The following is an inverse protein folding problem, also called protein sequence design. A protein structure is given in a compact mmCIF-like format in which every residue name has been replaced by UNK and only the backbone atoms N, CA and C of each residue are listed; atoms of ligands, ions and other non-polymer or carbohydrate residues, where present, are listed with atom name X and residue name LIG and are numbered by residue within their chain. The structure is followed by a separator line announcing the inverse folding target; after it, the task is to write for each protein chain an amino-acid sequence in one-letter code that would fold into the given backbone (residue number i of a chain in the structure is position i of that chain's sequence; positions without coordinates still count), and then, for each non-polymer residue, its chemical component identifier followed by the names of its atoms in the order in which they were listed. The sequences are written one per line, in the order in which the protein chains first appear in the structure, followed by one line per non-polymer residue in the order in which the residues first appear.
data_IF_473034316726
#
_entry.id   IF_473034316726
#
_cell.length_a   1.000
_cell.length_b   1.000
_cell.length_c   1.000
_cell.angle_alpha   90.00
_cell.angle_beta   90.00
_cell.angle_gamma   90.00
#
_symmetry.space_group_name_H-M   'P 1'
#
loop_
_entity.id
_entity.type
_entity.pdbx_description
1 polymer ?
#
# COMPACT_ATOMS: atom_id res chain seq x y z
N UNK A 1 4.97 24.08 3.36
CA UNK A 1 5.02 23.87 1.90
C UNK A 1 3.55 23.14 1.82
N UNK A 2 3.02 22.08 3.04
CA UNK A 2 1.87 21.02 2.86
C UNK A 2 0.44 21.99 3.05
N UNK A 3 0.47 22.99 3.10
CA UNK A 3 -0.58 24.07 3.47
C UNK A 3 -1.33 24.30 2.12
N UNK A 4 -0.68 24.83 1.37
CA UNK A 4 -1.68 25.31 -0.29
C UNK A 4 -2.57 24.04 -0.40
N UNK A 5 -2.15 22.88 -1.12
CA UNK A 5 -2.76 21.38 -1.63
C UNK A 5 -3.76 21.24 -0.82
N UNK A 6 -3.63 21.24 -0.19
CA UNK A 6 -5.03 21.23 0.87
C UNK A 6 -5.95 22.03 1.04
N UNK A 7 -5.80 23.54 0.74
CA UNK A 7 -7.19 24.22 0.59
C UNK A 7 -7.57 24.12 -0.61
N UNK A 8 -6.19 23.67 -2.17
CA UNK A 8 -7.19 23.25 -3.21
C UNK A 8 -8.16 22.64 -2.96
N UNK A 9 -7.95 21.30 -2.78
CA UNK A 9 -8.74 20.42 -2.13
C UNK A 9 -9.87 20.44 -2.30
N UNK A 10 -9.89 21.29 -0.72
CA UNK A 10 -11.06 21.39 -0.13
C UNK A 10 -12.20 22.48 -0.93
N UNK A 11 -11.27 23.47 -1.48
CA UNK A 11 -12.15 24.83 -2.00
C UNK A 11 -12.65 23.92 -3.78
N UNK A 12 -12.11 22.89 -4.28
CA UNK A 12 -12.41 22.03 -5.38
C UNK A 12 -13.66 20.87 -4.46
N UNK A 13 -13.60 20.30 -3.72
CA UNK A 13 -14.46 19.47 -2.99
C UNK A 13 -15.94 20.24 -2.78
N UNK A 14 -15.91 21.91 -2.15
CA UNK A 14 -17.09 22.63 -2.04
C UNK A 14 -17.68 22.89 -2.84
N UNK A 15 -17.12 22.81 -4.61
CA UNK A 15 -17.60 23.53 -5.43
C UNK A 15 -18.54 22.42 -6.20
N UNK A 16 -17.66 20.60 -5.69
CA UNK A 16 -18.45 19.86 -6.40
C UNK A 16 -19.82 19.52 -5.36
N UNK A 17 -19.75 20.20 -4.41
CA UNK A 17 -20.99 19.85 -3.27
C UNK A 17 -22.29 21.06 -3.99
N UNK A 18 -21.67 22.35 -3.96
CA UNK A 18 -22.39 22.85 -4.59
C UNK A 18 -23.31 22.72 -5.90
N UNK A 19 -22.91 21.75 -7.01
CA UNK A 19 -23.39 21.58 -8.05
C UNK A 19 -24.70 20.50 -7.48
N UNK A 20 -23.92 19.32 -6.57
CA UNK A 20 -24.97 18.51 -6.09
C UNK A 20 -26.20 19.13 -5.53
N UNK A 21 -26.04 19.88 -4.52
CA UNK A 21 -26.96 20.66 -4.27
C UNK A 21 -28.09 21.33 -5.16
N UNK A 22 -27.28 21.94 -5.81
CA UNK A 22 -27.92 22.74 -6.87
C UNK A 22 -28.90 21.61 -8.00
N UNK A 23 -28.53 20.47 -7.90
CA UNK A 23 -29.05 19.37 -8.98
C UNK A 23 -30.03 18.76 -8.13
N UNK A 24 -29.94 18.44 -6.56
CA UNK A 24 -30.94 18.04 -6.03
C UNK A 24 -32.05 19.00 -5.51
N UNK A 25 -32.28 20.39 -6.31
CA UNK A 25 -33.06 21.14 -5.95
C UNK A 25 -33.35 21.76 -6.93
N UNK A 26 -32.89 21.69 -7.98
CA UNK A 26 -34.03 22.16 -9.98
C UNK A 26 -34.06 20.60 -10.50
N UNK A 27 -33.40 19.44 -10.33
CA UNK A 27 -33.68 18.49 -11.04
C UNK A 27 -33.49 17.19 -10.28
N UNK A 28 -34.09 16.98 -9.25
CA UNK A 28 -34.39 15.57 -8.15
C UNK A 28 -34.22 14.48 -9.15
N UNK A 29 -34.77 14.45 -10.22
CA UNK A 29 -34.52 13.01 -11.25
C UNK A 29 -33.15 13.05 -11.87
N UNK A 30 -32.95 13.76 -11.78
CA UNK A 30 -31.22 13.76 -12.50
C UNK A 30 -30.37 13.43 -11.79
N UNK A 31 -30.77 14.00 -10.29
CA UNK A 31 -29.49 14.12 -9.08
C UNK A 31 -29.75 12.49 -8.77
N UNK A 32 -30.95 11.78 -8.79
CA UNK A 32 -30.85 11.02 -8.39
C UNK A 32 -30.56 9.79 -9.16
N UNK A 33 -30.51 9.81 -10.63
CA UNK A 33 -29.69 8.97 -11.71
C UNK A 33 -28.19 9.25 -11.77
N UNK A 34 -28.13 10.04 -11.67
CA UNK A 34 -26.54 10.51 -11.42
C UNK A 34 -25.65 9.40 -10.28
N UNK A 35 -26.43 9.80 -8.96
CA UNK A 35 -26.26 9.19 -8.21
C UNK A 35 -25.91 7.70 -7.89
N UNK A 36 -27.42 7.21 -8.57
CA UNK A 36 -27.40 5.86 -8.91
C UNK A 36 -26.06 5.13 -10.22
N UNK A 37 -25.85 6.57 -10.82
CA UNK A 37 -24.78 6.09 -12.06
C UNK A 37 -23.20 5.60 -10.99
N UNK A 38 -23.24 7.11 -10.52
CA UNK A 38 -21.94 7.28 -9.24
C UNK A 38 -21.76 5.75 -8.76
N UNK A 39 -22.63 5.13 -7.57
CA UNK A 39 -22.65 4.24 -6.94
C UNK A 39 -22.46 2.93 -7.59
N UNK A 40 -23.00 2.74 -8.93
CA UNK A 40 -23.18 1.61 -10.20
C UNK A 40 -21.02 1.44 -10.63
N UNK A 41 -20.53 2.88 -10.66
CA UNK A 41 -19.37 2.57 -11.57
C UNK A 41 -18.27 2.31 -10.47
N UNK A 42 -18.57 3.74 -9.26
CA UNK A 42 -18.14 3.33 -8.31
C UNK A 42 -17.26 2.40 -7.49
N UNK A 43 -18.76 1.14 -7.55
CA UNK A 43 -18.69 -0.28 -6.83
C UNK A 43 -17.48 -1.17 -7.98
N UNK A 44 -17.07 -0.71 -8.65
CA UNK A 44 -16.12 -1.34 -9.26
C UNK A 44 -14.64 -1.39 -8.96
N UNK A 45 -14.69 0.33 -8.57
CA UNK A 45 -13.42 1.08 -7.86
C UNK A 45 -12.88 0.74 -6.70
N UNK A 46 -14.33 0.76 -6.05
CA UNK A 46 -14.36 0.97 -4.46
C UNK A 46 -14.17 -0.43 -4.18
N UNK A 47 -14.39 -1.63 -4.74
CA UNK A 47 -14.70 -2.76 -4.52
C UNK A 47 -13.37 -3.44 -3.65
N UNK A 48 -13.08 -4.28 -2.35
CA UNK A 48 -11.90 -4.61 -2.37
C UNK A 48 -11.09 -5.35 -3.40
N UNK A 49 -9.52 -5.86 -3.46
CA UNK A 49 -8.70 -6.63 -3.65
C UNK A 49 -9.18 -7.62 -3.53
N UNK A 50 -9.41 -8.73 -4.48
CA UNK A 50 -9.73 -10.36 -4.68
C UNK A 50 -8.88 -10.94 -4.49
N UNK A 51 -7.97 -12.10 -3.09
CA UNK A 51 -7.14 -12.91 -3.45
C UNK A 51 -7.29 -13.44 -4.71
N UNK A 52 -6.03 -13.64 -5.11
CA UNK A 52 -5.75 -15.09 -5.77
C UNK A 52 -4.75 -15.91 -5.45
N UNK A 53 -3.43 -15.85 -5.17
CA UNK A 53 -3.03 -17.14 -4.21
C UNK A 53 -2.00 -16.13 -3.72
N UNK A 54 -0.98 -16.83 -2.54
CA UNK A 54 -0.21 -15.94 -2.10
C UNK A 54 0.76 -16.93 -1.57
N UNK A 55 2.14 -15.81 -1.68
CA UNK A 55 3.36 -16.57 -2.04
C UNK A 55 4.01 -16.26 -0.38
N UNK A 56 4.69 -17.33 -0.05
CA UNK A 56 5.52 -17.36 1.13
C UNK A 56 6.89 -17.25 0.74
N UNK A 57 7.30 -16.24 1.04
CA UNK A 57 9.17 -15.83 1.26
C UNK A 57 9.55 -16.13 2.17
N UNK A 58 11.10 -16.14 2.57
CA UNK A 58 11.85 -15.84 3.86
C UNK A 58 12.60 -14.74 3.86
N UNK A 59 12.62 -13.80 4.83
CA UNK A 59 13.21 -12.35 4.65
C UNK A 59 14.70 -12.78 5.05
N UNK A 60 16.37 -12.45 4.26
CA UNK A 60 16.82 -12.13 4.44
C UNK A 60 17.10 -11.11 5.84
N UNK A 61 17.63 -11.23 6.56
CA UNK A 61 17.60 -10.00 7.72
C UNK A 61 18.58 -8.68 6.94
N UNK A 62 17.99 -7.71 7.22
CA UNK A 62 18.96 -6.91 6.47
C UNK A 62 20.02 -6.36 7.38
N UNK A 63 21.30 -6.20 6.61
CA UNK A 63 22.59 -5.64 7.38
C UNK A 63 22.66 -4.38 7.75
N UNK A 64 21.88 -3.46 8.60
CA UNK A 64 22.34 -2.11 8.82
C UNK A 64 23.61 -2.31 9.69
N UNK A 65 24.82 -2.41 9.41
CA UNK A 65 26.06 -1.89 10.19
C UNK A 65 26.13 -0.19 10.06
N UNK A 66 25.96 -0.02 10.75
CA UNK A 66 26.30 1.57 11.15
C UNK A 66 27.49 1.71 12.15
N UNK A 67 28.76 1.99 11.40
CA UNK A 67 29.33 3.06 12.76
C UNK A 67 31.16 2.45 12.73
N UNK A 68 31.74 3.02 13.19
CA UNK A 68 33.16 3.54 13.11
C UNK A 68 33.92 2.77 13.72
N UNK A 69 35.50 2.30 13.23
CA UNK A 69 36.27 1.62 14.12
C UNK A 69 37.21 0.58 13.31
N UNK A 70 38.13 0.44 12.45
CA UNK A 70 38.39 -0.63 11.90
C UNK A 70 38.80 -2.06 12.62
N UNK A 71 39.99 -1.65 13.94
CA UNK A 71 40.79 -2.50 14.52
C UNK A 71 39.91 -3.52 15.80
N UNK A 72 38.80 -3.01 16.43
CA UNK A 72 38.06 -3.23 17.73
C UNK A 72 37.16 -4.45 16.53
N UNK A 73 36.45 -4.18 15.20
CA UNK A 73 35.64 -4.77 14.40
C UNK A 73 36.27 -5.82 13.93
N UNK A 74 37.05 -6.41 13.36
CA UNK A 74 37.52 -8.04 13.23
C UNK A 74 37.62 -8.90 14.37
N UNK A 75 38.04 -8.18 15.52
CA UNK A 75 37.46 -9.14 16.91
C UNK A 75 36.41 -9.54 16.89
N UNK A 76 35.93 -8.54 17.11
CA UNK A 76 33.99 -8.09 17.28
C UNK A 76 33.63 -8.77 16.42
N UNK A 77 33.45 -9.06 15.52
CA UNK A 77 33.12 -9.35 13.90
C UNK A 77 33.26 -10.77 14.01
N UNK A 78 34.36 -11.48 14.26
CA UNK A 78 34.69 -12.68 14.44
C UNK A 78 34.33 -13.05 15.22
N UNK A 79 34.33 -12.91 16.16
CA UNK A 79 33.21 -13.29 17.59
C UNK A 79 31.80 -13.36 17.52
N UNK A 80 31.10 -12.01 16.70
CA UNK A 80 30.17 -11.91 16.60
C UNK A 80 29.70 -12.80 15.15
N UNK A 81 30.26 -12.83 14.36
CA UNK A 81 30.23 -13.78 13.09
C UNK A 81 30.18 -15.62 13.70
N UNK A 82 31.12 -15.48 14.08
CA UNK A 82 30.77 -17.32 14.99
C UNK A 82 29.69 -17.23 15.71
N UNK A 83 29.15 -16.64 16.88
CA UNK A 83 28.10 -16.41 17.71
C UNK A 83 26.85 -16.44 16.63
N UNK A 84 27.03 -15.38 15.36
CA UNK A 84 25.31 -15.07 14.94
C UNK A 84 25.73 -16.17 13.97
N UNK A 85 26.31 -17.05 13.70
CA UNK A 85 26.29 -18.83 12.81
C UNK A 85 25.90 -19.58 13.57
N UNK A 86 26.31 -19.65 14.99
CA UNK A 86 25.21 -20.20 15.50
C UNK A 86 23.81 -19.78 15.80
N UNK A 87 23.79 -18.66 16.37
CA UNK A 87 22.53 -17.99 16.02
C UNK A 87 21.66 -17.36 15.19
N UNK A 88 22.47 -17.92 13.93
CA UNK A 88 21.86 -18.18 12.90
C UNK A 88 20.27 -17.44 12.41
N UNK A 89 19.67 -16.44 12.90
CA UNK A 89 18.51 -15.59 12.41
C UNK A 89 17.13 -16.90 12.11
N UNK A 90 15.83 -16.54 13.27
CA UNK A 90 14.36 -17.12 13.19
C UNK A 90 14.45 -16.81 11.79
N UNK A 91 14.19 -16.99 10.77
CA UNK A 91 13.90 -17.21 9.35
C UNK A 91 12.75 -16.08 9.53
N UNK A 92 12.40 -15.25 9.21
CA UNK A 92 11.35 -14.58 9.27
C UNK A 92 10.00 -15.04 8.12
N UNK A 93 9.22 -15.88 8.69
CA UNK A 93 8.41 -15.55 7.26
C UNK A 93 7.71 -14.42 6.61
N UNK A 94 7.38 -14.71 5.30
CA UNK A 94 7.04 -13.29 4.53
C UNK A 94 5.63 -13.74 3.60
N UNK A 95 4.62 -13.27 3.87
CA UNK A 95 3.17 -14.04 3.50
C UNK A 95 2.77 -12.42 2.63
N UNK A 96 2.97 -12.65 1.22
CA UNK A 96 2.61 -11.54 0.27
C UNK A 96 1.29 -12.28 -0.48
N UNK A 97 0.15 -11.29 -0.04
CA UNK A 97 -1.18 -11.57 -1.07
C UNK A 97 -0.78 -11.36 -2.18
N UNK A 98 -1.21 -12.02 -3.37
CA UNK A 98 -1.54 -11.53 -4.67
C UNK A 98 -3.08 -11.35 -4.60
N UNK A 99 -3.39 -10.03 -5.09
CA UNK A 99 -4.48 -9.88 -5.22
C UNK A 99 -4.65 -9.53 -6.89
N UNK A 100 -5.91 -9.47 -7.13
CA UNK A 100 -6.42 -8.90 -8.13
C UNK A 100 -7.54 -7.90 -7.98
N UNK A 101 -7.92 -6.78 -8.62
CA UNK A 101 -8.40 -5.41 -8.23
C UNK A 101 -8.67 -5.04 -9.15
N UNK A 102 -9.80 -4.58 -9.99
CA UNK A 102 -10.25 -4.23 -10.73
C UNK A 102 -10.09 -2.51 -10.94
N UNK A 103 -9.38 -1.67 -9.75
CA UNK A 103 -9.05 -0.60 -9.58
C UNK A 103 -7.56 -0.13 -10.39
N UNK A 104 -6.96 -1.44 -10.26
CA UNK A 104 -5.49 -1.30 -11.27
C UNK A 104 -5.32 -1.24 -12.66
N UNK A 105 -4.85 -0.63 -13.36
CA UNK A 105 -5.48 -0.63 -14.73
C UNK A 105 -4.24 -1.34 -15.11
N UNK A 106 -4.69 -2.49 -16.09
CA UNK A 106 -4.11 -2.81 -17.27
C UNK A 106 -2.57 -2.53 -17.20
N UNK A 107 -1.69 -3.92 -18.08
CA UNK A 107 -0.91 -3.72 -18.47
C UNK A 107 -0.69 -2.63 -19.93
N UNK A 108 -0.09 -2.01 -20.18
CA UNK A 108 0.03 -1.25 -21.43
C UNK A 108 0.28 -2.27 -22.62
N UNK A 109 1.10 -3.40 -22.36
CA UNK A 109 1.76 -4.21 -23.41
C UNK A 109 2.30 -5.54 -22.52
N UNK A 110 2.52 -6.25 -23.10
CA UNK A 110 3.17 -7.85 -22.59
C UNK A 110 4.64 -7.80 -22.14
N UNK A 111 5.38 -6.84 -22.42
CA UNK A 111 6.81 -6.34 -22.27
C UNK A 111 6.65 -5.46 -21.36
N UNK A 112 5.63 -4.21 -20.82
CA UNK A 112 5.40 -3.50 -19.88
C UNK A 112 5.09 -4.04 -18.41
N UNK A 113 5.61 -3.18 -17.51
CA UNK A 113 5.45 -3.62 -15.97
C UNK A 113 4.00 -3.49 -15.67
N UNK A 114 3.89 -4.45 -14.68
CA UNK A 114 2.94 -3.91 -14.28
C UNK A 114 2.14 -3.21 -13.22
N UNK A 115 1.67 -2.57 -13.54
CA UNK A 115 1.16 -1.32 -12.06
C UNK A 115 0.83 -2.20 -10.70
N UNK A 116 1.70 -2.35 -9.78
CA UNK A 116 1.17 -2.72 -8.64
C UNK A 116 0.54 -1.63 -7.28
N UNK A 117 -0.29 -2.09 -6.55
CA UNK A 117 -0.60 -1.55 -5.04
C UNK A 117 0.16 -2.40 -4.11
N UNK A 118 0.56 -1.79 -2.87
CA UNK A 118 1.09 -2.92 -1.76
C UNK A 118 0.63 -1.98 -0.54
N UNK A 119 -0.17 -2.58 0.43
CA UNK A 119 -0.85 -2.38 1.79
C UNK A 119 0.52 -1.97 2.56
N UNK A 120 0.02 -1.50 3.64
CA UNK A 120 0.68 -1.81 5.04
C UNK A 120 1.23 -3.11 5.48
N UNK A 121 2.31 -3.20 5.84
CA UNK A 121 2.66 -4.48 6.47
C UNK A 121 2.12 -4.97 7.94
N UNK A 122 1.36 -6.22 7.33
CA UNK A 122 0.71 -6.82 8.31
C UNK A 122 1.39 -7.90 9.44
N UNK A 123 1.81 -7.29 10.82
CA UNK A 123 2.44 -8.50 11.75
C UNK A 123 1.52 -9.38 11.89
N UNK A 124 1.72 -10.66 11.56
CA UNK A 124 0.72 -11.96 11.77
C UNK A 124 1.16 -12.84 13.79
N UNK A 125 2.21 -12.19 14.37
CA UNK A 125 2.51 -12.52 15.44
C UNK A 125 1.81 -12.04 16.34
N UNK A 126 1.87 -10.30 16.10
CA UNK A 126 1.20 -9.38 17.37
C UNK A 126 -0.07 -8.91 16.84
N UNK A 127 -0.27 -9.27 15.81
CA UNK A 127 -1.74 -8.87 15.56
C UNK A 127 -2.20 -7.68 14.65
N UNK A 128 -0.64 -6.98 14.39
CA UNK A 128 -1.11 -5.06 14.03
C UNK A 128 -0.56 -4.75 13.11
N UNK A 129 -0.76 -3.68 12.31
CA UNK A 129 0.07 -2.94 11.09
C UNK A 129 1.47 -2.43 11.73
N UNK A 130 2.40 -2.41 10.75
CA UNK A 130 3.62 -1.89 10.72
C UNK A 130 4.08 -0.92 10.07
#
# INVERSE_FOLDING_TARGET
MQTTAKSELLAEASTVWKMLDEMAQNDPIGYKNFIERQLREGKKSLSPPSVMFVIRATLKASNSFSSTNLHIRCIIFILYCIIRNIFQSTKQALYVNYCEWNAIPEAKSEDSPISVKCGETFDLENGEFI
#
